data_IF_516094669238
#
_entry.id   IF_516094669238
#
_cell.length_a   1.000
_cell.length_b   1.000
_cell.length_c   1.000
_cell.angle_alpha   90.00
_cell.angle_beta   90.00
_cell.angle_gamma   90.00
#
_symmetry.space_group_name_H-M   'P 1'
#
loop_
_entity.id
_entity.type
_entity.pdbx_description
1 polymer ?
#
# COMPACT_ATOMS: atom_id res chain seq x y z
N UNK A 1 -23.68 -41.71 19.11
CA UNK A 1 -23.65 -41.04 18.02
C UNK A 1 -23.12 -39.74 18.79
N UNK A 2 -21.55 -39.45 19.10
CA UNK A 2 -20.72 -38.18 19.39
C UNK A 2 -21.07 -37.39 18.53
N UNK A 3 -21.33 -36.18 18.40
CA UNK A 3 -21.50 -35.18 17.41
C UNK A 3 -19.75 -34.20 18.18
N UNK A 4 -18.94 -34.52 17.20
CA UNK A 4 -17.88 -33.63 17.13
C UNK A 4 -18.24 -32.16 17.36
N UNK A 5 -16.98 -31.45 18.72
CA UNK A 5 -17.55 -29.91 18.66
C UNK A 5 -16.96 -29.26 17.31
N UNK A 6 -17.70 -28.67 16.51
CA UNK A 6 -17.37 -27.26 15.41
C UNK A 6 -15.82 -26.49 16.47
N UNK A 7 -15.05 -26.05 15.51
CA UNK A 7 -14.43 -25.14 16.50
C UNK A 7 -14.47 -24.01 15.50
N UNK A 8 -14.53 -22.95 16.59
CA UNK A 8 -15.32 -22.01 16.68
C UNK A 8 -15.04 -21.03 16.08
N UNK A 9 -13.37 -20.96 16.06
CA UNK A 9 -12.03 -20.18 15.60
C UNK A 9 -12.20 -20.18 14.12
N UNK A 10 -12.09 -21.36 13.13
CA UNK A 10 -12.31 -20.81 11.49
C UNK A 10 -13.27 -20.50 10.91
N UNK A 11 -14.37 -20.85 11.35
CA UNK A 11 -15.85 -20.37 10.90
C UNK A 11 -15.73 -18.86 11.26
N UNK A 12 -15.38 -17.79 12.00
CA UNK A 12 -15.14 -16.78 12.48
C UNK A 12 -14.64 -16.01 11.67
N UNK A 13 -12.77 -16.54 11.40
CA UNK A 13 -12.42 -15.98 10.70
C UNK A 13 -12.30 -16.08 9.24
N UNK A 14 -13.27 -17.27 8.25
CA UNK A 14 -13.30 -17.52 7.11
C UNK A 14 -14.66 -16.16 7.02
N UNK A 15 -15.96 -15.88 8.60
CA UNK A 15 -16.59 -15.21 7.66
C UNK A 15 -15.94 -13.41 8.17
N UNK A 16 -15.31 -13.14 8.87
CA UNK A 16 -14.87 -11.52 8.96
C UNK A 16 -13.71 -11.73 7.65
N UNK A 17 -13.04 -12.57 6.92
CA UNK A 17 -12.44 -12.39 5.66
C UNK A 17 -13.23 -11.88 4.59
N UNK A 18 -14.67 -12.40 4.42
CA UNK A 18 -15.81 -12.04 3.18
C UNK A 18 -16.22 -11.63 3.47
N UNK A 19 -16.74 -10.62 4.90
CA UNK A 19 -17.08 -9.29 5.41
C UNK A 19 -15.77 -8.27 4.20
N UNK A 20 -14.73 -8.65 5.04
CA UNK A 20 -13.30 -7.24 4.22
C UNK A 20 -13.78 -7.55 3.30
N UNK A 21 -13.49 -8.96 2.15
CA UNK A 21 -13.17 -8.87 0.59
C UNK A 21 -14.56 -8.02 0.37
N UNK A 22 -16.05 -8.02 0.52
CA UNK A 22 -16.84 -7.42 0.30
C UNK A 22 -17.15 -6.06 0.51
N UNK A 23 -16.66 -5.94 1.54
CA UNK A 23 -16.38 -4.34 2.22
C UNK A 23 -15.52 -3.75 0.88
N UNK A 24 -14.11 -4.25 1.18
CA UNK A 24 -13.06 -3.88 0.00
C UNK A 24 -13.76 -3.26 -1.54
N UNK A 25 -14.14 -4.46 -1.56
CA UNK A 25 -15.33 -4.04 -3.06
C UNK A 25 -16.16 -3.15 -3.67
N UNK A 26 -17.13 -2.92 -2.52
CA UNK A 26 -18.36 -1.98 -2.12
C UNK A 26 -17.00 -0.85 -2.26
N UNK A 27 -16.46 -0.22 -1.02
CA UNK A 27 -16.06 0.50 -1.17
C UNK A 27 -15.05 1.39 -2.19
N UNK A 28 -14.28 0.52 -3.05
CA UNK A 28 -13.94 0.48 -4.49
C UNK A 28 -14.36 0.83 -5.59
N UNK A 29 -15.52 0.13 -5.09
CA UNK A 29 -16.71 1.23 -6.32
C UNK A 29 -17.69 2.15 -6.12
N UNK A 30 -18.23 2.33 -5.06
CA UNK A 30 -18.92 3.70 -4.67
C UNK A 30 -18.48 4.67 -3.66
N UNK A 31 -17.09 4.61 -3.21
CA UNK A 31 -16.86 5.05 -2.27
C UNK A 31 -17.49 4.94 -0.79
N UNK A 32 -16.24 4.76 0.33
CA UNK A 32 -16.99 4.96 2.11
C UNK A 32 -18.04 5.54 2.29
N UNK A 33 -18.71 6.91 1.48
CA UNK A 33 -19.55 7.12 2.06
C UNK A 33 -21.03 6.90 1.10
N UNK A 34 -21.02 6.22 0.56
CA UNK A 34 -22.42 5.26 -0.54
C UNK A 34 -21.86 3.85 0.13
N UNK A 35 -21.41 3.68 0.15
CA UNK A 35 -21.26 1.70 0.94
C UNK A 35 -22.13 1.77 1.99
N UNK A 36 -23.55 1.05 2.15
CA UNK A 36 -23.84 0.59 3.48
C UNK A 36 -23.84 -0.60 4.11
N UNK A 37 -23.23 -0.74 5.40
CA UNK A 37 -23.53 -1.61 6.24
C UNK A 37 -24.46 -2.96 5.69
N UNK A 38 -25.73 -2.49 5.43
CA UNK A 38 -26.64 -3.48 4.81
C UNK A 38 -25.71 -3.82 3.39
N UNK A 39 -25.82 -3.05 2.53
CA UNK A 39 -24.80 -3.62 1.04
C UNK A 39 -24.04 -4.63 1.54
N UNK A 40 -22.94 -4.36 2.27
CA UNK A 40 -21.66 -5.17 2.77
C UNK A 40 -22.24 -6.64 3.15
N UNK A 41 -23.09 -6.36 3.78
CA UNK A 41 -24.12 -7.90 4.95
C UNK A 41 -24.63 -8.93 3.36
N UNK A 42 -25.73 -8.12 2.64
CA UNK A 42 -26.11 -8.35 1.45
C UNK A 42 -25.14 -9.49 0.89
N UNK A 43 -23.91 -8.59 0.43
CA UNK A 43 -22.97 -9.19 -0.69
C UNK A 43 -21.61 -10.28 0.29
N UNK A 44 -21.89 -10.10 0.98
CA UNK A 44 -20.88 -11.17 2.28
C UNK A 44 -21.54 -12.41 2.27
N UNK A 45 -22.80 -12.18 2.28
CA UNK A 45 -23.73 -13.29 2.50
C UNK A 45 -23.89 -13.72 3.85
N UNK A 46 -23.85 -12.77 4.84
CA UNK A 46 -24.05 -12.58 6.62
C UNK A 46 -24.84 -11.67 7.05
N UNK A 47 -25.24 -11.45 8.14
CA UNK A 47 -26.55 -10.70 8.88
C UNK A 47 -25.48 -9.38 9.43
N UNK A 48 -26.32 -8.38 9.58
CA UNK A 48 -25.93 -7.18 9.71
C UNK A 48 -25.06 -7.25 11.40
N UNK A 49 -25.75 -8.29 12.02
CA UNK A 49 -25.03 -8.29 13.06
C UNK A 49 -23.41 -8.89 13.19
N UNK A 50 -23.04 -9.51 12.47
CA UNK A 50 -21.87 -10.31 12.09
C UNK A 50 -21.09 -9.28 11.89
N UNK A 51 -21.07 -7.83 11.26
CA UNK A 51 -20.22 -6.90 10.63
C UNK A 51 -20.21 -6.37 11.97
N UNK A 52 -20.83 -5.51 13.00
CA UNK A 52 -21.06 -5.08 14.41
C UNK A 52 -20.17 -6.24 15.26
N UNK A 53 -20.15 -7.25 15.50
CA UNK A 53 -19.44 -8.35 15.56
C UNK A 53 -18.02 -8.65 15.64
N UNK A 54 -17.88 -8.24 14.52
CA UNK A 54 -16.41 -8.51 13.79
C UNK A 54 -15.53 -7.38 14.10
N UNK A 55 -16.23 -6.10 13.65
CA UNK A 55 -15.51 -5.13 13.30
C UNK A 55 -16.39 -3.25 14.33
N UNK A 56 -17.46 -3.69 15.60
CA UNK A 56 -17.92 -3.05 16.21
C UNK A 56 -18.46 -1.55 15.56
N UNK A 57 -18.12 -1.28 14.44
CA UNK A 57 -18.61 -0.24 13.95
C UNK A 57 -18.36 0.09 12.17
N UNK A 58 -19.02 0.48 11.71
CA UNK A 58 -18.96 1.07 10.02
C UNK A 58 -17.37 1.70 10.13
N UNK A 59 -17.00 2.47 10.84
CA UNK A 59 -15.77 3.23 11.03
C UNK A 59 -14.75 1.98 11.23
N UNK A 60 -14.94 1.19 11.95
CA UNK A 60 -14.17 -0.09 12.23
C UNK A 60 -13.62 -0.73 11.20
N UNK A 61 -14.91 -1.21 10.59
CA UNK A 61 -14.97 -1.92 9.23
C UNK A 61 -14.00 -1.32 8.17
N UNK A 62 -14.20 0.26 8.01
CA UNK A 62 -13.25 0.98 7.40
C UNK A 62 -12.09 0.79 7.35
N UNK A 63 -11.55 1.03 9.18
CA UNK A 63 -9.99 0.80 9.24
C UNK A 63 -9.73 -0.46 8.60
N UNK A 64 -10.28 -1.27 8.75
CA UNK A 64 -9.65 -2.71 8.83
C UNK A 64 -10.02 -3.23 7.34
N UNK A 65 -10.75 -2.59 6.30
CA UNK A 65 -10.18 -2.38 5.24
C UNK A 65 -9.13 -1.67 4.60
N UNK A 66 -8.71 -0.49 5.01
CA UNK A 66 -7.91 0.58 4.85
C UNK A 66 -5.91 -0.41 5.42
N UNK A 67 -6.43 -1.09 6.64
CA UNK A 67 -5.10 -1.71 7.21
C UNK A 67 -5.17 -2.86 5.53
N UNK A 68 -5.94 -4.05 5.58
CA UNK A 68 -5.86 -5.07 4.57
C UNK A 68 -5.82 -4.24 3.18
N UNK A 69 -5.58 -3.59 3.20
CA UNK A 69 -6.00 -2.39 1.20
C UNK A 69 -4.25 -2.48 1.36
N UNK A 70 -3.76 -2.18 2.57
CA UNK A 70 -2.00 -1.74 3.01
C UNK A 70 -1.07 -2.71 2.75
N UNK A 71 -2.14 -4.00 3.65
CA UNK A 71 -0.80 -5.54 3.70
C UNK A 71 -1.09 -6.32 2.59
N UNK A 72 -2.29 -5.89 1.71
CA UNK A 72 -2.21 -6.51 0.13
C UNK A 72 -1.02 -6.25 -1.10
N UNK A 73 -1.05 -4.41 -0.48
CA UNK A 73 -0.22 -3.32 -1.45
C UNK A 73 1.42 -3.54 -1.34
N UNK A 74 1.43 -3.62 0.13
CA UNK A 74 2.84 -3.08 0.67
C UNK A 74 2.47 -3.85 2.27
N UNK A 75 2.97 -4.89 2.77
CA UNK A 75 3.10 -5.88 3.70
C UNK A 75 4.45 -4.90 4.33
N UNK A 76 4.45 -4.51 6.07
CA UNK A 76 5.16 -4.11 6.80
C UNK A 76 6.28 -4.84 6.94
N UNK A 77 6.15 -6.19 6.49
CA UNK A 77 7.24 -7.52 6.86
C UNK A 77 8.16 -7.69 5.77
N UNK A 78 7.60 -7.47 4.57
CA UNK A 78 7.87 -7.51 3.47
C UNK A 78 9.15 -6.24 2.76
N UNK A 79 8.40 -5.19 4.07
CA UNK A 79 9.59 -3.82 3.18
C UNK A 79 10.25 -4.09 4.28
N UNK A 80 10.35 -4.60 5.75
CA UNK A 80 11.68 -4.91 6.71
C UNK A 80 12.14 -5.82 5.93
N UNK A 81 12.04 -6.86 5.29
CA UNK A 81 12.67 -7.60 4.93
C UNK A 81 13.47 -7.23 4.16
N UNK A 82 13.11 -6.47 2.96
CA UNK A 82 13.99 -5.77 1.66
C UNK A 82 14.92 -4.87 2.70
N UNK A 83 14.56 -3.78 3.52
CA UNK A 83 14.99 -3.06 4.45
C UNK A 83 16.42 -2.32 4.77
N UNK A 84 16.04 -3.78 5.54
CA UNK A 84 17.23 -4.48 6.94
C UNK A 84 18.27 -5.66 6.03
N UNK A 85 17.40 -6.44 5.35
CA UNK A 85 18.17 -7.17 4.57
C UNK A 85 19.99 -7.14 4.38
N UNK A 86 20.94 -8.22 4.12
CA UNK A 86 22.12 -7.97 4.04
C UNK A 86 22.49 -7.07 2.85
N UNK A 87 21.63 -7.43 1.45
CA UNK A 87 22.32 -7.08 0.14
C UNK A 87 22.42 -5.60 0.54
N UNK A 88 23.26 -5.46 -0.73
CA UNK A 88 23.78 -3.68 -1.20
C UNK A 88 22.51 -2.44 -0.94
N UNK A 89 22.57 -1.85 -0.73
CA UNK A 89 21.34 -0.66 -0.94
C UNK A 89 20.90 -0.38 -1.85
N UNK A 90 21.50 -0.50 -3.12
CA UNK A 90 20.83 -0.63 -4.56
C UNK A 90 19.83 -1.67 -5.48
N UNK A 91 20.66 -2.99 -4.55
CA UNK A 91 19.60 -3.92 -4.62
C UNK A 91 18.55 -4.50 -3.80
N UNK A 92 18.50 -3.50 -2.85
CA UNK A 92 17.33 -3.38 -1.92
C UNK A 92 16.73 -2.42 -2.21
N UNK A 93 16.51 -1.35 -3.02
CA UNK A 93 16.03 -0.15 -3.79
C UNK A 93 15.35 -1.09 -5.18
N UNK A 94 16.20 -2.20 -5.64
CA UNK A 94 15.63 -3.02 -7.00
C UNK A 94 14.59 -3.72 -6.60
N UNK A 95 14.99 -4.91 -5.65
CA UNK A 95 13.85 -5.64 -5.22
C UNK A 95 12.53 -4.71 -4.25
N UNK A 96 12.32 -3.57 -3.64
CA UNK A 96 11.52 -2.68 -3.52
C UNK A 96 10.58 -2.46 -4.56
N UNK A 97 11.07 -1.93 -5.51
CA UNK A 97 10.55 -1.46 -7.00
C UNK A 97 9.69 -2.40 -7.98
N UNK A 98 10.23 -3.85 -7.75
CA UNK A 98 10.04 -5.01 -8.02
C UNK A 98 8.92 -5.21 -7.60
N UNK A 99 8.65 -5.21 -6.23
CA UNK A 99 7.30 -5.51 -5.95
C UNK A 99 6.24 -4.38 -5.58
N UNK A 100 6.57 -3.51 -5.70
CA UNK A 100 5.76 -2.32 -5.82
C UNK A 100 4.99 -2.38 -7.48
N UNK A 101 5.94 -3.10 -8.63
CA UNK A 101 5.26 -2.88 -9.54
C UNK A 101 4.41 -4.00 -9.71
N UNK A 102 5.02 -5.05 -9.10
CA UNK A 102 4.19 -6.74 -9.53
C UNK A 102 2.99 -6.82 -8.65
N UNK A 103 3.21 -5.66 -7.42
CA UNK A 103 1.26 -5.96 -6.67
C UNK A 103 0.81 -4.87 -7.06
N UNK A 104 1.22 -3.53 -8.11
CA UNK A 104 0.42 -3.05 -8.66
C UNK A 104 -0.32 -3.73 -10.06
N UNK A 105 0.84 -4.38 -10.99
CA UNK A 105 0.18 -4.88 -12.21
C UNK A 105 -0.46 -6.11 -12.25
N UNK A 106 -0.60 -7.14 -10.58
CA UNK A 106 -0.70 -7.89 -11.22
C UNK A 106 -1.90 -8.93 -10.56
N UNK A 107 -2.72 -7.94 -9.97
CA UNK A 107 -3.90 -7.82 -9.09
C UNK A 107 -5.08 -7.81 -10.35
N UNK A 108 -5.38 -8.87 -10.44
CA UNK A 108 -7.16 -9.12 -11.27
C UNK A 108 -7.88 -8.34 -10.20
N UNK A 109 -8.12 -8.60 -8.64
CA UNK A 109 -9.11 -7.98 -8.13
C UNK A 109 -7.99 -6.86 -7.22
N UNK A 110 -8.72 -5.91 -7.69
CA UNK A 110 -7.58 -4.78 -7.00
C UNK A 110 -8.71 -3.48 -6.59
N UNK A 111 -9.53 -3.65 -5.44
CA UNK A 111 -10.35 -3.24 -4.64
C UNK A 111 -9.11 -2.35 -3.87
N UNK A 112 -8.48 -2.94 -2.90
CA UNK A 112 -7.25 -2.99 -2.23
C UNK A 112 -6.56 -1.62 -2.86
N UNK A 113 -6.07 -1.60 -4.13
CA UNK A 113 -5.34 -0.38 -4.99
C UNK A 113 -6.19 0.98 -4.92
N UNK A 114 -7.56 0.91 -5.65
CA UNK A 114 -8.53 1.61 -5.12
C UNK A 114 -8.61 2.58 -4.25
N UNK A 115 -8.99 1.57 -3.12
CA UNK A 115 -9.28 1.66 -1.70
C UNK A 115 -7.89 2.78 -1.27
N UNK A 116 -6.88 2.56 -1.56
CA UNK A 116 -5.75 3.48 -1.35
C UNK A 116 -5.19 4.89 -2.02
N UNK A 117 -6.07 4.34 -3.22
CA UNK A 117 -5.92 5.70 -4.26
C UNK A 117 -7.19 6.76 -3.92
N UNK A 118 -8.20 6.28 -3.51
CA UNK A 118 -9.07 7.35 -2.80
C UNK A 118 -9.09 7.78 -1.49
N UNK A 119 -8.18 7.14 -0.75
CA UNK A 119 -7.95 7.39 0.66
C UNK A 119 -6.92 8.67 0.09
N UNK A 120 -5.90 8.25 -0.61
CA UNK A 120 -4.89 9.55 -0.84
C UNK A 120 -5.38 10.32 -1.59
N UNK A 121 -6.27 10.75 -2.50
CA UNK A 121 -6.83 11.43 -3.18
C UNK A 121 -7.83 12.62 -2.63
N UNK A 122 -8.86 12.07 -1.87
CA UNK A 122 -9.56 12.30 -0.60
C UNK A 122 -9.58 11.57 0.80
N UNK A 123 -8.35 12.36 1.37
CA UNK A 123 -8.34 11.69 2.32
C UNK A 123 -9.58 11.44 3.72
N UNK A 124 -10.36 10.49 4.23
CA UNK A 124 -11.37 10.60 5.50
C UNK A 124 -10.64 10.96 6.89
N UNK A 125 -11.26 11.91 7.50
CA UNK A 125 -10.75 12.38 8.66
C UNK A 125 -10.62 10.86 9.96
N UNK A 126 -11.48 9.90 9.91
CA UNK A 126 -10.95 8.36 10.34
C UNK A 126 -9.54 7.67 9.42
N UNK A 127 -9.46 7.96 8.10
CA UNK A 127 -8.45 6.99 7.32
C UNK A 127 -7.64 7.53 7.76
N UNK A 128 -7.29 8.75 7.75
CA UNK A 128 -5.86 10.05 7.86
C UNK A 128 -5.14 9.78 9.28
N UNK A 129 -6.45 9.88 10.24
CA UNK A 129 -5.39 9.34 11.61
C UNK A 129 -5.03 8.17 11.74
N UNK A 130 -5.65 7.30 10.99
CA UNK A 130 -5.37 5.89 11.25
C UNK A 130 -4.25 5.53 10.30
N UNK A 131 -4.00 6.10 8.82
CA UNK A 131 -2.88 5.85 8.06
C UNK A 131 -2.08 6.74 9.27
N UNK A 132 -1.80 7.93 9.12
CA UNK A 132 -0.58 8.31 10.17
C UNK A 132 -0.04 7.73 11.29
N UNK A 133 -0.53 6.74 12.12
CA UNK A 133 -0.03 5.77 13.03
C UNK A 133 0.92 4.82 12.64
N UNK A 134 1.13 4.25 11.50
CA UNK A 134 1.79 3.19 11.13
C UNK A 134 3.09 4.34 9.85
N UNK A 135 3.07 5.07 9.44
CA UNK A 135 3.79 5.93 8.43
C UNK A 135 5.43 6.18 9.22
N UNK A 136 5.23 6.89 10.80
CA UNK A 136 6.69 6.86 11.09
C UNK A 136 7.54 5.43 11.11
N UNK A 137 7.26 4.45 10.97
CA UNK A 137 8.21 2.82 10.56
C UNK A 137 8.52 3.41 9.71
N UNK A 138 7.57 3.11 8.43
CA UNK A 138 7.69 3.03 7.18
C UNK A 138 8.53 4.00 6.48
N UNK A 139 8.24 5.10 6.82
CA UNK A 139 9.16 6.07 6.50
C UNK A 139 10.53 6.12 7.16
N UNK A 140 10.81 5.51 8.41
CA UNK A 140 12.08 5.34 9.20
C UNK A 140 12.82 4.02 8.16
N UNK A 141 12.19 3.06 7.65
CA UNK A 141 12.91 1.71 6.81
C UNK A 141 13.12 2.94 5.49
N UNK A 142 12.20 3.60 4.93
CA UNK A 142 12.53 4.19 3.43
C UNK A 142 14.15 4.86 3.87
N UNK A 143 14.05 5.67 4.98
CA UNK A 143 14.71 6.74 5.02
C UNK A 143 16.61 5.85 5.57
N UNK A 144 16.19 5.41 6.27
CA UNK A 144 17.21 4.13 5.97
C UNK A 144 17.70 3.73 5.26
N UNK A 145 17.08 3.16 4.09
CA UNK A 145 17.96 2.49 2.95
C UNK A 145 18.18 3.33 2.03
N UNK A 146 17.43 5.03 1.81
CA UNK A 146 18.17 6.19 0.89
C UNK A 146 18.86 6.26 1.16
N UNK A 147 19.42 6.57 3.10
CA UNK A 147 20.60 7.30 3.11
C UNK A 147 21.96 6.39 3.25
N UNK A 148 21.55 5.13 3.29
CA UNK A 148 22.44 4.15 2.79
C UNK A 148 23.10 4.40 0.75
N UNK A 149 21.95 5.00 0.39
CA UNK A 149 22.61 5.44 -1.24
C UNK A 149 22.84 6.49 -1.32
N UNK A 150 22.22 7.38 -0.20
CA UNK A 150 22.79 9.38 -0.87
C UNK A 150 23.86 9.70 0.17
N UNK A 151 24.68 9.04 1.41
CA UNK A 151 25.03 9.52 2.16
C UNK A 151 24.14 10.52 3.15
N UNK A 152 23.00 10.95 2.64
CA UNK A 152 22.30 12.33 3.53
C UNK A 152 21.74 11.52 4.74
N UNK A 153 21.70 12.41 6.02
CA UNK A 153 21.20 11.81 7.35
C UNK A 153 19.89 11.60 7.17
N UNK A 154 19.58 11.13 8.02
CA UNK A 154 18.34 10.11 7.67
C UNK A 154 16.95 11.40 8.71
N UNK A 155 17.63 12.70 9.23
CA UNK A 155 17.04 13.48 9.74
C UNK A 155 17.02 14.46 9.02
N UNK A 156 17.62 14.68 7.80
CA UNK A 156 17.98 15.42 6.78
C UNK A 156 16.57 15.73 5.89
N UNK A 157 15.95 17.06 5.98
CA UNK A 157 14.81 17.16 5.07
C UNK A 157 15.40 17.13 3.73
N UNK A 158 16.43 17.05 2.53
CA UNK A 158 16.79 16.39 1.93
C UNK A 158 16.30 15.35 1.09
N UNK A 159 16.56 14.18 1.99
CA UNK A 159 15.94 13.00 2.50
C UNK A 159 14.49 12.57 2.12
N UNK A 160 13.65 13.36 3.03
CA UNK A 160 12.34 13.46 2.68
C UNK A 160 12.16 13.62 1.59
N UNK A 161 12.60 14.87 0.36
CA UNK A 161 12.21 15.26 -0.70
C UNK A 161 12.62 14.00 -1.56
N UNK A 162 13.81 13.05 -1.52
CA UNK A 162 14.36 12.00 -1.98
C UNK A 162 12.93 10.72 -2.11
N UNK A 163 12.99 10.85 -0.95
CA UNK A 163 11.32 9.20 -0.37
C UNK A 163 10.32 10.23 -1.44
N UNK A 164 10.04 11.45 -1.36
CA UNK A 164 8.94 11.91 -2.48
C UNK A 164 8.52 11.24 -4.11
N UNK A 165 10.54 11.73 -4.51
CA UNK A 165 10.07 11.91 -5.94
C UNK A 165 10.35 10.13 -5.97
N UNK A 166 11.16 9.58 -5.08
CA UNK A 166 10.90 8.18 -5.39
C UNK A 166 9.72 7.15 -5.75
N UNK A 167 8.73 7.28 -4.47
CA UNK A 167 7.53 7.23 -4.28
C UNK A 167 5.99 7.72 -4.93
N UNK A 168 6.56 9.01 -5.27
CA UNK A 168 5.22 9.64 -6.28
C UNK A 168 4.87 8.91 -7.25
N UNK A 169 5.79 8.03 -8.25
CA UNK A 169 5.30 7.45 -9.47
C UNK A 169 4.90 5.86 -8.82
N UNK A 170 5.15 5.49 -7.89
CA UNK A 170 3.98 4.54 -6.94
C UNK A 170 2.88 5.10 -6.83
N UNK A 171 2.36 6.03 -6.30
CA UNK A 171 1.02 6.51 -6.39
C UNK A 171 0.14 6.38 -7.55
N UNK A 172 1.19 6.75 -8.88
CA UNK A 172 0.61 6.74 -9.70
C UNK A 172 0.43 5.24 -10.37
N UNK A 173 0.89 4.38 -9.88
CA UNK A 173 0.52 3.20 -10.34
C UNK A 173 -0.94 2.65 -9.66
N UNK A 174 -1.04 2.93 -8.47
CA UNK A 174 -2.16 2.83 -7.47
C UNK A 174 -3.33 3.43 -8.02
N UNK A 175 -3.31 4.94 -8.53
CA UNK A 175 -4.50 5.80 -9.15
C UNK A 175 -5.04 4.93 -10.43
N UNK A 176 -4.02 4.40 -10.95
CA UNK A 176 -3.84 4.31 -12.71
C UNK A 176 -5.57 3.65 -12.85
N UNK A 177 -6.28 4.19 -13.37
CA UNK A 177 -7.72 3.27 -13.28
C UNK A 177 -7.42 2.72 -14.60
N UNK A 178 -8.05 1.20 -13.89
CA UNK A 178 -7.89 0.25 -15.34
C UNK A 178 -9.41 -0.01 -16.07
N UNK A 179 -9.15 -0.08 -17.39
CA UNK A 179 -10.06 1.08 -18.05
C UNK A 179 -10.23 2.38 -19.06
N UNK A 180 -9.15 3.12 -18.19
CA UNK A 180 -8.79 4.25 -18.35
C UNK A 180 -8.18 4.47 -20.14
N UNK A 181 -8.18 5.03 -20.78
CA UNK A 181 -7.44 5.46 -22.00
C UNK A 181 -6.20 6.68 -21.68
N UNK A 182 -5.54 6.50 -22.14
CA UNK A 182 -4.02 7.16 -22.52
C UNK A 182 -2.93 6.60 -21.64
N UNK A 183 -1.33 7.62 -21.42
CA UNK A 183 -0.81 7.11 -21.37
C UNK A 183 -0.49 6.04 -20.11
N UNK A 184 -1.27 6.39 -19.00
CA UNK A 184 -1.18 5.43 -17.79
C UNK A 184 -1.64 3.94 -17.94
N UNK A 185 -2.57 4.09 -18.48
CA UNK A 185 -3.15 2.56 -19.73
C UNK A 185 -1.91 2.07 -20.14
N UNK A 186 -1.26 2.67 -20.89
CA UNK A 186 -0.15 2.10 -22.03
C UNK A 186 1.10 1.29 -20.78
N UNK A 187 1.17 1.88 -20.23
CA UNK A 187 2.58 2.25 -18.59
C UNK A 187 1.84 0.29 -18.38
N UNK A 188 0.66 0.60 -18.09
CA UNK A 188 0.11 -0.43 -16.90
C UNK A 188 -0.10 -1.68 -17.81
N UNK A 189 -0.10 -2.13 -19.22
CA UNK A 189 -0.33 -2.44 -20.36
C UNK A 189 1.30 -3.15 -20.43
N UNK A 190 2.60 -2.52 -20.25
CA UNK A 190 3.72 -2.82 -20.18
C UNK A 190 4.18 -4.23 -19.47
N UNK A 191 5.11 -4.91 -20.16
CA UNK A 191 5.70 -5.89 -19.06
C UNK A 191 6.15 -5.38 -17.52
N UNK A 192 6.09 -5.99 -16.48
CA UNK A 192 6.37 -5.68 -15.13
C UNK A 192 7.74 -4.92 -14.85
N UNK A 193 8.87 -6.51 -16.01
CA UNK A 193 10.07 -6.07 -15.78
C UNK A 193 10.36 -4.99 -16.49
N UNK A 194 9.94 -4.36 -17.40
CA UNK A 194 10.28 -3.05 -18.16
C UNK A 194 9.73 -1.95 -17.00
N UNK A 195 8.80 -1.57 -16.70
CA UNK A 195 8.37 -1.00 -15.83
C UNK A 195 9.22 -0.89 -14.42
N UNK A 196 9.35 -1.74 -13.99
CA UNK A 196 10.22 -1.69 -12.71
C UNK A 196 11.73 -1.44 -12.77
N UNK A 197 12.98 -1.78 -14.40
CA UNK A 197 13.95 -1.69 -14.94
C UNK A 197 13.89 0.04 -14.83
N UNK A 198 12.76 0.58 -15.54
CA UNK A 198 12.80 1.89 -15.82
C UNK A 198 12.54 2.65 -14.58
N UNK A 199 11.82 3.05 -13.79
CA UNK A 199 11.81 3.04 -12.32
C UNK A 199 13.11 3.12 -11.44
N UNK A 200 14.01 1.93 -11.47
CA UNK A 200 14.59 1.16 -11.23
C UNK A 200 15.60 2.47 -11.74
N UNK A 201 16.05 2.34 -12.81
CA UNK A 201 17.18 3.49 -13.48
C UNK A 201 16.76 4.89 -12.82
N UNK A 202 15.94 5.55 -13.11
CA UNK A 202 15.22 6.83 -12.25
C UNK A 202 15.51 7.58 -11.06
N UNK A 203 15.17 5.93 -9.89
CA UNK A 203 15.50 6.23 -9.08
C UNK A 203 17.09 6.31 -8.65
N UNK A 204 17.22 5.11 -8.86
CA UNK A 204 18.92 5.71 -8.58
C UNK A 204 19.55 6.19 -9.07
N UNK A 205 19.35 7.12 -10.30
CA UNK A 205 20.30 8.02 -10.73
C UNK A 205 19.86 9.62 -9.87
N UNK A 206 18.49 9.52 -9.68
CA UNK A 206 18.31 10.70 -8.90
C UNK A 206 18.45 11.00 -7.40
N UNK A 207 18.24 9.30 -6.61
CA UNK A 207 18.95 9.31 -5.38
C UNK A 207 20.23 9.54 -5.21
N UNK A 208 21.52 8.70 -6.00
CA UNK A 208 23.10 9.42 -6.99
C UNK A 208 23.39 10.81 -6.66
N UNK A 209 22.66 11.50 -7.67
CA UNK A 209 22.94 13.06 -8.05
C UNK A 209 22.48 13.68 -6.80
N UNK A 210 21.33 13.37 -5.97
CA UNK A 210 21.16 14.13 -4.60
C UNK A 210 22.07 14.10 -3.69
N UNK A 211 22.30 12.74 -3.14
CA UNK A 211 23.78 12.74 -2.64
C UNK A 211 24.87 13.62 -3.32
N UNK A 212 25.44 13.63 -4.04
CA UNK A 212 26.53 14.02 -4.78
C UNK A 212 26.10 16.00 -4.61
N UNK A 213 25.14 16.59 -4.39
CA UNK A 213 24.93 17.44 -4.43
C UNK A 213 24.58 17.76 -3.35
N UNK A 214 24.25 17.34 -2.21
CA UNK A 214 24.44 16.92 -0.80
C UNK A 214 25.94 17.34 -0.44
N UNK A 215 26.94 16.51 -1.00
CA UNK A 215 27.95 16.48 -0.28
C UNK A 215 28.82 17.87 -0.88
N UNK A 216 28.21 18.26 -1.75
CA UNK A 216 29.57 19.36 -2.07
C UNK A 216 28.57 21.12 -1.47
N UNK A 217 26.70 20.81 -1.32
CA UNK A 217 26.51 22.17 -0.29
C UNK A 217 26.79 22.20 0.63
N UNK A 218 27.53 20.86 1.46
CA UNK A 218 28.08 21.12 2.65
C UNK A 218 29.62 21.72 2.87
N UNK A 219 30.14 21.67 1.15
CA UNK A 219 32.03 22.45 1.44
C UNK A 219 31.15 23.99 1.17
N UNK A 220 30.83 24.93 1.61
CA UNK A 220 30.18 26.58 1.44
C UNK A 220 29.73 26.72 2.97
#
# INVERSE_FOLDING_TARGET
MATSPREPRKDGEATRTRILQAAGELFALVGYAEASNKAVAAKAEVDLASINYHFGSRNGLYLAVLDEARRRFMDITDLQRIALGEQPAVEKLRSLIELVVRKATQSRDNWHLRVLAAEILAPSPHGQAHMQAETPLRLSLLKGLFSEITAIPQDDPALTRCILCVTAPWAMLLIGPRGSTGTLHEILGMPAEAVSAQLYSFALAGLQEAGRQHAQGKGH
#
